data_IF_224386558716
#
_entry.id   IF_224386558716
#
_cell.length_a   1.000
_cell.length_b   1.000
_cell.length_c   1.000
_cell.angle_alpha   90.00
_cell.angle_beta   90.00
_cell.angle_gamma   90.00
#
_symmetry.space_group_name_H-M   'P 1'
#
loop_
_entity.id
_entity.type
_entity.pdbx_description
1 polymer ?
#
# COMPACT_ATOMS: atom_id res chain seq x y z
N UNK A 1 -9.08 2.66 -21.12
CA UNK A 1 -8.07 1.61 -19.77
C UNK A 1 -7.17 2.01 -19.30
N UNK A 2 -6.73 1.41 -18.54
CA UNK A 2 -5.45 1.95 -17.70
C UNK A 2 -3.94 1.85 -19.25
N UNK A 3 -3.85 0.79 -20.25
CA UNK A 3 -3.27 1.04 -21.01
C UNK A 3 -3.09 2.24 -21.56
N UNK A 4 -4.08 2.49 -21.86
CA UNK A 4 -4.42 3.53 -23.05
C UNK A 4 -3.69 4.96 -22.50
N UNK A 5 -4.05 5.43 -20.89
CA UNK A 5 -3.77 6.09 -20.34
C UNK A 5 -2.17 6.51 -20.22
N UNK A 6 -1.91 5.19 -19.72
CA UNK A 6 -0.25 5.31 -19.89
C UNK A 6 0.97 5.13 -20.70
N UNK A 7 0.22 4.82 -22.22
CA UNK A 7 0.30 5.28 -23.42
C UNK A 7 0.30 6.60 -24.03
N UNK A 8 -0.87 7.42 -23.69
CA UNK A 8 -0.86 9.06 -23.59
C UNK A 8 -0.13 9.42 -22.93
N UNK A 9 0.08 9.39 -21.50
CA UNK A 9 1.12 9.81 -20.55
C UNK A 9 2.53 9.47 -20.94
N UNK A 10 2.58 8.80 -21.65
CA UNK A 10 4.50 8.63 -22.28
C UNK A 10 4.38 9.42 -23.43
N UNK A 11 3.71 9.33 -24.17
CA UNK A 11 3.53 10.05 -25.41
C UNK A 11 3.66 11.68 -25.05
N UNK A 12 3.17 12.03 -24.15
CA UNK A 12 2.99 13.50 -23.23
C UNK A 12 3.99 13.62 -22.75
N UNK A 13 4.64 12.62 -22.31
CA UNK A 13 6.05 12.84 -21.24
C UNK A 13 7.30 13.16 -22.28
N UNK A 14 7.66 12.23 -23.25
CA UNK A 14 8.48 12.44 -23.81
C UNK A 14 8.40 13.57 -25.40
N UNK A 15 7.08 14.23 -25.52
CA UNK A 15 7.03 15.32 -26.25
C UNK A 15 7.32 16.95 -25.42
N UNK A 16 7.08 16.47 -24.08
CA UNK A 16 7.51 17.87 -23.23
C UNK A 16 9.11 17.49 -22.70
N UNK A 17 9.52 16.40 -22.85
CA UNK A 17 10.81 16.22 -22.60
C UNK A 17 11.75 16.39 -24.01
N UNK A 18 11.29 16.82 -25.08
CA UNK A 18 11.72 16.96 -26.14
C UNK A 18 11.91 18.08 -26.62
N UNK A 19 10.95 18.75 -26.27
CA UNK A 19 10.57 20.62 -26.17
C UNK A 19 11.11 21.24 -25.32
N UNK A 20 11.65 20.48 -24.53
CA UNK A 20 11.67 21.20 -23.03
C UNK A 20 12.88 23.07 -23.52
N UNK A 21 13.34 23.14 -24.74
CA UNK A 21 13.83 24.53 -24.19
C UNK A 21 12.70 25.02 -25.42
N UNK A 22 11.71 24.44 -26.22
CA UNK A 22 10.86 25.38 -27.07
C UNK A 22 9.20 25.54 -26.62
N UNK A 23 9.16 26.61 -25.40
CA UNK A 23 7.97 26.52 -24.82
C UNK A 23 6.63 26.09 -26.05
N UNK A 24 6.88 26.79 -27.50
CA UNK A 24 5.62 27.07 -28.54
C UNK A 24 5.63 25.02 -29.01
N UNK A 25 6.07 24.26 -28.54
CA UNK A 25 5.78 23.52 -29.53
C UNK A 25 5.66 22.03 -28.44
N UNK A 26 5.58 22.64 -27.05
CA UNK A 26 5.44 21.42 -25.54
C UNK A 26 4.19 21.19 -26.46
N UNK A 27 3.42 20.11 -25.12
CA UNK A 27 2.49 19.76 -25.45
C UNK A 27 1.51 20.67 -24.41
N UNK A 28 0.12 21.46 -24.88
CA UNK A 28 -0.39 21.69 -23.47
C UNK A 28 -0.80 21.06 -22.29
N UNK A 29 -0.95 21.82 -21.67
CA UNK A 29 -0.71 21.03 -20.16
C UNK A 29 -2.09 20.54 -19.72
N UNK A 30 -1.97 18.76 -19.69
CA UNK A 30 -3.08 18.20 -19.55
C UNK A 30 -2.97 17.77 -18.33
N UNK A 31 -3.98 18.17 -17.07
CA UNK A 31 -4.09 17.91 -15.73
C UNK A 31 -4.53 16.44 -15.78
N UNK A 32 -4.64 15.47 -16.18
CA UNK A 32 -5.31 13.88 -16.79
C UNK A 32 -3.51 13.35 -16.92
N UNK A 33 -3.13 13.82 -17.61
CA UNK A 33 -1.21 13.18 -18.14
C UNK A 33 -0.52 13.83 -16.95
N UNK A 34 -0.58 14.74 -16.26
CA UNK A 34 0.43 15.30 -15.61
C UNK A 34 1.05 14.26 -14.27
N UNK A 35 -0.15 14.02 -13.69
CA UNK A 35 0.27 12.83 -12.40
C UNK A 35 0.62 11.81 -12.33
N UNK A 36 0.53 11.11 -14.51
CA UNK A 36 0.91 10.17 -14.77
C UNK A 36 2.65 10.33 -15.14
N UNK A 37 3.08 11.12 -15.44
CA UNK A 37 4.57 11.31 -15.33
C UNK A 37 5.60 11.06 -13.87
N UNK A 38 5.51 11.23 -13.27
CA UNK A 38 5.97 10.93 -11.96
C UNK A 38 6.19 9.10 -11.78
N UNK A 39 5.07 8.64 -12.20
CA UNK A 39 5.00 7.47 -12.48
C UNK A 39 5.54 6.50 -13.30
N UNK A 40 5.64 7.13 -14.70
CA UNK A 40 6.47 6.58 -15.80
C UNK A 40 7.74 7.12 -15.48
N UNK A 41 8.08 7.98 -14.75
CA UNK A 41 9.53 7.95 -14.52
C UNK A 41 9.90 7.48 -13.15
N UNK A 42 8.98 6.53 -12.55
CA UNK A 42 9.47 5.89 -11.54
C UNK A 42 9.84 6.74 -9.86
N UNK A 43 9.30 7.90 -10.26
CA UNK A 43 9.47 8.62 -8.75
C UNK A 43 8.43 8.23 -7.96
N UNK A 44 7.09 8.14 -8.11
CA UNK A 44 6.53 7.10 -7.06
C UNK A 44 5.48 6.03 -8.13
N UNK A 45 5.15 5.05 -7.22
CA UNK A 45 4.93 3.39 -7.52
C UNK A 45 3.17 3.82 -7.97
N UNK A 46 2.72 3.04 -9.42
CA UNK A 46 1.65 2.95 -9.53
C UNK A 46 0.73 2.04 -8.31
N UNK A 47 -0.17 2.85 -7.75
CA UNK A 47 -1.21 1.67 -6.61
C UNK A 47 -2.21 1.33 -7.95
N UNK A 48 -2.18 -0.13 -7.76
CA UNK A 48 -3.11 -0.93 -8.63
C UNK A 48 -4.43 -1.22 -7.48
N UNK A 49 -5.52 -0.87 -7.58
CA UNK A 49 -6.71 -1.23 -6.84
C UNK A 49 -7.69 -2.18 -7.66
N UNK A 50 -7.21 -3.98 -7.18
CA UNK A 50 -7.96 -4.87 -7.61
C UNK A 50 -7.88 -6.04 -6.62
N UNK A 51 -9.07 -6.19 -7.02
CA UNK A 51 -9.52 -7.58 -5.45
C UNK A 51 -9.44 -8.83 -6.12
N UNK A 52 -9.32 -9.49 -6.98
CA UNK A 52 -9.26 -10.45 -8.01
C UNK A 52 -8.07 -10.72 -8.41
N UNK A 53 -7.42 -12.26 -8.99
CA UNK A 53 -6.11 -12.60 -8.68
C UNK A 53 -5.93 -12.18 -10.31
N UNK A 54 -6.99 -12.14 -11.33
CA UNK A 54 -6.78 -12.10 -12.86
C UNK A 54 -6.69 -11.08 -12.79
N UNK A 55 -7.67 -9.75 -11.99
CA UNK A 55 -7.16 -7.96 -12.30
C UNK A 55 -6.05 -7.83 -12.13
N UNK A 56 -5.46 -8.04 -10.78
CA UNK A 56 -4.17 -7.86 -10.34
C UNK A 56 -3.21 -8.55 -11.56
N UNK A 57 -3.21 -9.75 -11.79
CA UNK A 57 -2.75 -10.49 -12.92
C UNK A 57 -2.39 -9.19 -14.39
N UNK A 58 -3.60 -8.71 -14.43
CA UNK A 58 -3.52 -7.88 -15.82
C UNK A 58 -3.00 -6.28 -15.23
N UNK A 59 -3.32 -5.48 -14.11
CA UNK A 59 -2.02 -4.79 -13.90
C UNK A 59 -0.47 -4.99 -13.80
N UNK A 60 0.09 -5.92 -13.26
CA UNK A 60 1.12 -6.53 -13.40
C UNK A 60 2.00 -6.96 -15.31
N UNK A 61 0.74 -7.42 -15.48
CA UNK A 61 1.02 -7.30 -17.32
C UNK A 61 1.41 -5.83 -17.85
N UNK A 62 0.60 -4.81 -17.69
CA UNK A 62 0.79 -3.83 -18.07
C UNK A 62 1.80 -2.92 -17.42
N UNK A 63 2.04 -3.32 -16.17
CA UNK A 63 3.32 -2.62 -15.55
C UNK A 63 4.66 -3.39 -15.65
N UNK A 64 4.58 -3.91 -16.37
CA UNK A 64 5.96 -4.85 -16.70
C UNK A 64 5.82 -4.30 -18.44
N UNK A 65 4.98 -4.32 -19.16
CA UNK A 65 5.08 -3.90 -20.30
C UNK A 65 5.31 -2.26 -20.95
N UNK A 66 5.37 -1.36 -19.53
CA UNK A 66 5.58 0.28 -19.32
C UNK A 66 7.23 -0.12 -18.77
N UNK A 67 7.81 -0.95 -18.00
CA UNK A 67 8.63 -0.97 -16.87
C UNK A 67 8.36 -0.43 -15.46
N UNK A 68 7.12 -0.12 -15.06
CA UNK A 68 6.60 0.47 -13.53
C UNK A 68 6.78 -0.19 -12.69
N UNK A 69 7.02 0.51 -11.35
CA UNK A 69 6.93 -0.38 -10.22
C UNK A 69 5.44 0.09 -9.62
N UNK A 70 5.25 -0.82 -9.20
CA UNK A 70 3.73 -0.91 -8.34
C UNK A 70 3.26 -1.62 -7.04
N UNK A 71 2.16 -1.35 -6.22
CA UNK A 71 1.90 -1.91 -5.29
C UNK A 71 0.28 -2.19 -5.94
N UNK A 72 -0.20 -3.65 -5.10
CA UNK A 72 -1.06 -3.95 -5.10
C UNK A 72 -2.06 -3.81 -4.45
N UNK A 73 -3.14 -2.95 -4.53
CA UNK A 73 -3.85 -2.29 -3.22
C UNK A 73 -5.19 -3.66 -2.96
N UNK A 74 -6.03 -3.50 -1.99
CA UNK A 74 -6.67 -4.84 -1.42
C UNK A 74 -6.68 -6.13 -1.07
N UNK A 75 -5.38 -6.90 -2.37
CA UNK A 75 -4.77 -7.82 -2.29
C UNK A 75 -6.11 -9.35 -1.77
N UNK A 76 -7.35 -9.18 -2.60
CA UNK A 76 -8.34 -9.84 -1.73
C UNK A 76 -8.24 -11.11 -1.94
N UNK A 77 -7.73 -11.92 -3.24
CA UNK A 77 -7.99 -12.57 -3.68
C UNK A 77 -6.18 -13.25 -3.47
N UNK A 78 -5.42 -12.58 -2.83
CA UNK A 78 -3.76 -12.77 -2.39
C UNK A 78 -3.84 -14.47 -2.19
N UNK A 79 -4.57 -15.04 -1.45
CA UNK A 79 -4.35 -16.06 -1.50
C UNK A 79 -3.92 -17.14 -3.15
N UNK A 80 -4.66 -16.87 -3.80
CA UNK A 80 -4.50 -17.18 -4.79
C UNK A 80 -2.99 -17.46 -5.73
N UNK A 81 -2.87 -16.40 -5.53
CA UNK A 81 -1.51 -16.24 -6.51
C UNK A 81 -0.13 -15.54 -5.88
N UNK A 82 0.25 -15.89 -4.26
CA UNK A 82 0.81 -15.08 -3.27
C UNK A 82 2.78 -15.93 -4.08
N UNK A 83 2.67 -17.15 -4.48
CA UNK A 83 3.91 -16.81 -4.63
C UNK A 83 4.08 -16.33 -6.07
N UNK A 84 3.28 -16.39 -7.10
CA UNK A 84 3.79 -15.78 -8.13
C UNK A 84 3.66 -14.11 -8.12
N UNK A 85 3.47 -13.68 -7.25
CA UNK A 85 3.20 -12.34 -6.59
C UNK A 85 4.69 -12.26 -5.99
N UNK A 86 4.98 -12.75 -5.37
CA UNK A 86 6.42 -13.09 -4.26
C UNK A 86 7.62 -13.31 -5.29
N UNK A 87 6.93 -13.89 -6.63
CA UNK A 87 8.66 -14.37 -7.61
C UNK A 87 8.24 -12.87 -8.52
N UNK A 88 7.71 -11.96 -8.53
CA UNK A 88 7.88 -10.54 -9.14
C UNK A 88 8.35 -9.65 -8.34
N UNK A 89 8.28 -9.84 -6.59
CA UNK A 89 8.89 -8.63 -5.63
C UNK A 89 7.80 -7.87 -5.73
N UNK A 90 6.94 -8.09 -6.21
CA UNK A 90 5.18 -7.09 -6.10
C UNK A 90 4.88 -7.03 -4.22
N UNK A 91 4.62 -5.77 -3.64
CA UNK A 91 4.24 -5.64 -2.35
C UNK A 91 2.90 -5.46 -2.48
N UNK A 92 1.84 -5.94 -1.78
CA UNK A 92 0.61 -5.59 -1.47
C UNK A 92 0.18 -4.96 -0.48
N UNK A 93 -1.05 -4.43 -0.21
CA UNK A 93 -1.84 -3.60 0.80
C UNK A 93 -3.40 -4.39 1.34
N UNK A 94 -3.27 -5.44 2.08
CA UNK A 94 -4.26 -6.09 2.03
C UNK A 94 -5.42 -5.72 3.00
N UNK A 95 -6.59 -5.59 2.67
CA UNK A 95 -7.98 -4.97 3.62
C UNK A 95 -8.82 -4.52 2.40
N UNK A 96 -9.96 -3.89 3.11
CA UNK A 96 -10.23 -3.85 4.44
C UNK A 96 -11.28 -4.97 5.04
N UNK A 97 -10.42 -5.59 6.30
CA UNK A 97 -11.20 -6.51 6.88
C UNK A 97 -11.96 -6.86 7.44
N UNK A 98 -12.49 -5.75 8.18
CA UNK A 98 -13.57 -5.16 8.94
C UNK A 98 -14.40 -4.76 8.06
N UNK A 99 -15.44 -4.91 6.98
CA UNK A 99 -15.89 -4.63 5.77
C UNK A 99 -17.14 -5.93 5.71
N UNK A 100 -18.26 -5.03 4.95
CA UNK A 100 -19.27 -5.69 4.55
C UNK A 100 -18.17 -6.93 2.76
N UNK A 101 -18.61 -7.81 2.89
CA UNK A 101 -18.41 -8.43 1.09
C UNK A 101 -19.14 -7.88 0.31
N UNK A 102 -20.06 -6.76 0.21
CA UNK A 102 -20.32 -6.01 -0.61
C UNK A 102 -20.28 -6.37 -1.73
N UNK A 103 -19.26 -6.75 -2.52
CA UNK A 103 -19.65 -7.01 -4.05
C UNK A 103 -18.74 -8.03 -4.44
N UNK A 104 -19.14 -9.22 -5.37
CA UNK A 104 -18.43 -10.36 -5.82
C UNK A 104 -16.93 -10.47 -6.02
N UNK A 105 -16.58 -9.36 -5.92
CA UNK A 105 -15.25 -9.63 -5.83
C UNK A 105 -14.32 -9.89 -5.06
N UNK A 106 -15.07 -9.08 -3.74
CA UNK A 106 -15.16 -9.42 -2.38
C UNK A 106 -15.18 -10.42 -1.59
N UNK A 107 -15.66 -11.94 -2.04
CA UNK A 107 -16.33 -12.80 -1.67
C UNK A 107 -15.18 -13.58 -1.08
N UNK A 108 -13.92 -13.69 -1.45
CA UNK A 108 -13.28 -14.57 -0.78
C UNK A 108 -12.25 -13.49 0.16
N UNK A 109 -12.43 -12.48 0.64
CA UNK A 109 -12.11 -11.46 1.63
C UNK A 109 -11.85 -12.64 2.63
N UNK A 110 -10.55 -13.35 3.00
CA UNK A 110 -10.62 -14.10 4.56
C UNK A 110 -9.41 -13.30 4.90
N UNK A 111 -9.70 -13.77 6.27
CA UNK A 111 -8.44 -13.25 7.64
C UNK A 111 -6.99 -14.46 7.09
N UNK A 112 -7.09 -15.32 6.78
CA UNK A 112 -6.16 -16.18 6.68
C UNK A 112 -5.62 -15.83 5.20
N UNK A 113 -5.85 -14.79 4.47
CA UNK A 113 -5.42 -14.75 3.46
C UNK A 113 -3.95 -14.30 3.38
N UNK A 114 -3.76 -13.64 4.66
CA UNK A 114 -2.17 -12.50 5.05
C UNK A 114 -1.60 -14.01 5.41
N UNK A 115 -2.02 -14.99 6.11
CA UNK A 115 -0.91 -15.68 6.17
C UNK A 115 -0.39 -16.22 5.30
N UNK A 116 -1.31 -16.83 4.05
CA UNK A 116 -0.98 -17.43 3.00
C UNK A 116 0.36 -16.59 2.46
N UNK A 117 -0.24 -15.26 2.08
CA UNK A 117 0.79 -14.63 1.90
C UNK A 117 1.58 -14.50 2.05
N UNK A 118 1.78 -14.00 3.73
CA UNK A 118 3.34 -14.23 4.37
C UNK A 118 4.00 -15.67 4.11
N UNK A 119 3.77 -16.59 4.25
CA UNK A 119 4.24 -18.08 3.49
C UNK A 119 4.78 -18.54 2.21
N UNK A 120 4.39 -17.63 1.35
CA UNK A 120 4.71 -17.27 0.29
C UNK A 120 6.21 -16.42 0.11
N UNK A 121 6.10 -15.19 1.17
CA UNK A 121 7.06 -14.25 0.92
C UNK A 121 6.84 -13.30 0.35
N UNK A 122 5.24 -12.98 0.64
CA UNK A 122 5.00 -11.71 -0.21
C UNK A 122 5.17 -10.30 0.92
N UNK A 123 5.55 -9.42 0.44
CA UNK A 123 5.94 -8.18 1.20
C UNK A 123 4.57 -7.73 1.44
N UNK A 124 3.98 -7.28 2.96
CA UNK A 124 2.57 -6.41 2.52
C UNK A 124 2.14 -6.22 3.63
N UNK A 125 1.46 -4.61 3.58
CA UNK A 125 0.77 -4.35 4.68
C UNK A 125 -0.46 -4.64 4.98
N UNK A 126 -0.98 -3.90 5.58
CA UNK A 126 -2.67 -4.24 6.46
C UNK A 126 -3.45 -2.80 6.36
N UNK A 127 -4.16 -2.90 5.71
CA UNK A 127 -5.04 -1.58 5.42
C UNK A 127 -6.62 -1.86 6.28
N UNK A 128 -7.07 -0.40 6.68
CA UNK A 128 -8.66 -0.46 6.83
C UNK A 128 -9.56 -0.13 5.96
N UNK A 129 -8.92 1.18 4.95
CA UNK A 129 -9.65 1.35 3.39
C UNK A 129 -10.70 2.28 4.18
N UNK A 130 -10.09 3.26 5.41
CA UNK A 130 -10.76 3.81 6.32
C UNK A 130 -11.27 5.43 5.46
N UNK A 131 -12.21 5.73 5.16
CA UNK A 131 -13.28 7.19 5.52
C UNK A 131 -13.37 7.28 6.67
N UNK A 132 -12.83 8.75 7.44
CA UNK A 132 -12.72 8.94 8.41
C UNK A 132 -12.24 8.28 9.69
N UNK A 133 -13.28 7.89 10.86
CA UNK A 133 -12.63 7.74 11.98
C UNK A 133 -12.05 5.80 12.04
N UNK A 134 -12.57 5.01 11.32
CA UNK A 134 -12.34 3.38 11.01
C UNK A 134 -10.86 3.14 11.45
N UNK A 135 -10.19 3.84 11.21
CA UNK A 135 -8.76 3.66 11.01
C UNK A 135 -8.23 2.94 12.60
N UNK A 136 -8.92 3.66 13.28
CA UNK A 136 -8.61 3.20 14.64
C UNK A 136 -8.27 1.78 15.24
N UNK A 137 -8.97 1.32 14.17
CA UNK A 137 -9.52 -0.20 13.85
C UNK A 137 -8.46 -0.96 13.39
N UNK A 138 -7.27 -0.38 12.81
CA UNK A 138 -6.23 -1.16 12.28
C UNK A 138 -5.22 -2.27 13.01
N UNK A 139 -5.12 -1.76 14.16
CA UNK A 139 -4.64 -3.12 15.62
C UNK A 139 -5.98 -4.15 15.25
N UNK A 140 -7.21 -4.17 15.07
CA UNK A 140 -7.64 -5.14 15.28
C UNK A 140 -7.59 -6.05 14.00
N UNK A 141 -7.84 -5.19 12.82
CA UNK A 141 -7.47 -6.03 11.59
C UNK A 141 -5.89 -6.76 11.54
N UNK A 142 -4.55 -6.34 11.56
CA UNK A 142 -4.00 -7.29 12.26
C UNK A 142 -3.91 -8.28 13.56
N UNK A 143 -4.42 -8.03 14.87
CA UNK A 143 -4.55 -9.06 15.45
C UNK A 143 -5.54 -10.43 15.14
N UNK A 144 -6.59 -10.36 14.21
CA UNK A 144 -7.54 -10.83 13.82
C UNK A 144 -6.24 -11.62 12.57
N UNK A 145 -5.80 -11.43 12.05
CA UNK A 145 -4.84 -11.89 11.05
C UNK A 145 -3.98 -12.82 11.73
N UNK A 146 -3.39 -12.16 13.09
CA UNK A 146 -2.67 -13.20 14.11
C UNK A 146 -3.33 -14.51 14.49
N UNK A 147 -4.59 -14.64 14.38
CA UNK A 147 -5.68 -15.15 15.19
C UNK A 147 -5.71 -16.65 14.29
N UNK A 148 -5.24 -15.92 12.80
CA UNK A 148 -5.20 -16.85 11.80
C UNK A 148 -3.81 -17.46 11.31
N UNK A 149 -3.25 -17.53 12.48
CA UNK A 149 -1.63 -17.60 12.11
C UNK A 149 -0.54 -16.74 11.66
N UNK A 150 -0.60 -15.83 11.41
CA UNK A 150 0.17 -14.16 10.85
C UNK A 150 1.12 -14.47 12.08
N UNK A 151 1.86 -14.64 12.11
CA UNK A 151 3.16 -14.04 13.14
C UNK A 151 2.99 -12.89 13.38
N UNK A 152 2.86 -12.64 15.12
CA UNK A 152 2.90 -11.16 15.85
C UNK A 152 3.82 -10.47 15.35
N UNK A 153 5.08 -10.64 15.08
CA UNK A 153 5.83 -9.73 14.40
C UNK A 153 5.67 -9.54 13.90
N UNK A 154 5.43 -9.91 12.66
CA UNK A 154 5.28 -9.83 11.19
C UNK A 154 3.44 -8.56 11.20
N UNK A 155 2.83 -9.18 11.73
CA UNK A 155 1.73 -8.06 12.07
C UNK A 155 1.80 -6.61 12.14
N UNK A 156 2.86 -6.48 13.43
CA UNK A 156 3.17 -4.99 13.78
C UNK A 156 3.87 -4.57 12.68
N UNK A 157 4.98 -5.17 11.79
CA UNK A 157 5.37 -5.14 11.35
C UNK A 157 4.35 -4.59 9.64
N UNK A 158 3.14 -5.10 9.57
CA UNK A 158 2.63 -5.24 7.96
C UNK A 158 1.51 -3.72 8.84
N UNK A 159 2.04 -2.93 9.72
CA UNK A 159 1.16 -2.01 10.34
C UNK A 159 1.78 -0.86 10.73
N UNK A 160 3.41 -0.70 10.48
CA UNK A 160 4.30 0.05 11.40
C UNK A 160 5.33 0.01 9.72
N UNK A 161 6.30 -0.75 9.70
CA UNK A 161 7.91 -0.63 8.65
C UNK A 161 7.32 -0.75 7.28
N UNK A 162 6.09 -1.77 7.10
CA UNK A 162 5.85 -2.78 5.86
C UNK A 162 5.23 -1.27 5.07
N UNK A 163 4.01 -0.67 5.53
CA UNK A 163 3.58 0.07 4.72
C UNK A 163 4.42 1.73 4.66
N UNK A 164 5.43 1.58 5.66
CA UNK A 164 6.37 2.95 5.19
C UNK A 164 7.59 2.50 3.71
N UNK A 165 7.92 0.92 3.63
CA UNK A 165 8.77 0.76 3.08
C UNK A 165 7.85 0.68 1.64
N UNK A 166 6.64 0.48 1.12
CA UNK A 166 6.19 0.44 0.13
C UNK A 166 5.84 1.98 -0.05
N UNK A 167 5.68 2.40 0.73
CA UNK A 167 5.43 3.95 -0.22
C UNK A 167 6.60 4.87 -0.16
N UNK A 168 7.94 4.59 0.51
CA UNK A 168 9.00 5.13 -0.04
C UNK A 168 9.53 5.98 1.02
N UNK A 169 9.36 6.01 2.45
CA UNK A 169 9.29 6.65 3.96
C UNK A 169 9.44 5.93 4.72
N UNK A 170 10.55 4.85 4.87
CA UNK A 170 10.96 4.01 5.53
C UNK A 170 12.42 4.35 6.22
N UNK A 171 12.97 5.74 5.82
CA UNK A 171 14.22 6.40 6.04
C UNK A 171 13.47 7.02 7.41
N UNK A 172 12.38 7.43 7.26
CA UNK A 172 11.95 8.41 8.04
C UNK A 172 10.88 7.67 9.33
N UNK A 173 10.18 6.91 9.16
CA UNK A 173 9.16 6.49 9.67
C UNK A 173 9.01 4.99 9.98
N UNK A 174 8.33 4.48 10.64
CA UNK A 174 8.28 2.84 11.09
C UNK A 174 8.72 2.05 11.46
N UNK A 175 9.75 2.72 12.24
CA UNK A 175 10.74 1.55 13.57
C UNK A 175 11.46 3.02 14.71
N UNK A 176 11.74 1.97 15.41
CA UNK A 176 12.19 2.69 16.33
C UNK A 176 13.88 3.05 16.68
N UNK A 177 14.09 3.51 15.64
CA UNK A 177 15.48 3.68 15.37
C UNK A 177 16.48 4.84 15.16
N UNK A 178 17.50 5.09 15.32
CA UNK A 178 18.16 6.55 15.67
C UNK A 178 18.09 7.03 14.37
N UNK A 179 17.70 8.27 13.89
CA UNK A 179 17.83 8.85 12.19
C UNK A 179 16.21 8.61 12.41
N UNK A 180 15.63 7.88 12.30
CA UNK A 180 13.55 8.68 12.00
C UNK A 180 13.01 9.74 12.95
N UNK A 181 12.07 9.97 12.50
CA UNK A 181 10.86 10.77 13.21
C UNK A 181 10.34 10.63 14.39
N UNK A 182 10.07 10.82 15.44
CA UNK A 182 10.24 10.44 16.60
C UNK A 182 8.85 10.35 16.88
N UNK A 183 8.15 10.05 15.74
CA UNK A 183 6.88 9.10 15.82
C UNK A 183 6.28 7.64 17.13
N UNK A 184 5.70 7.69 17.75
CA UNK A 184 5.73 7.33 19.49
C UNK A 184 4.10 7.07 19.94
N UNK A 185 3.98 6.09 20.34
CA UNK A 185 2.30 5.61 20.71
C UNK A 185 2.92 5.01 21.76
N UNK A 186 2.48 5.43 23.22
CA UNK A 186 2.86 4.88 24.06
C UNK A 186 0.78 4.60 25.20
N UNK A 187 1.53 3.00 24.85
CA UNK A 187 0.16 1.94 25.06
C UNK A 187 0.04 1.53 26.51
N UNK A 188 -0.95 1.43 27.30
CA UNK A 188 -1.45 0.66 28.80
C UNK A 188 -1.25 -1.01 28.37
N UNK A 189 -0.91 -1.58 27.21
CA UNK A 189 -0.75 -2.62 26.99
C UNK A 189 -0.57 -3.67 25.62
N UNK A 190 -0.40 -4.39 25.42
CA UNK A 190 -0.56 -4.94 23.87
C UNK A 190 -0.78 -4.32 23.11
N UNK A 191 -0.06 -3.82 21.92
CA UNK A 191 -0.15 -2.91 20.89
C UNK A 191 -1.90 -3.85 19.82
N UNK A 192 -1.84 -5.25 19.91
CA UNK A 192 -2.56 -5.74 19.31
C UNK A 192 -3.83 -6.52 19.93
N UNK A 193 -3.99 -5.80 21.30
CA UNK A 193 -4.71 -6.12 22.41
C UNK A 193 -6.13 -4.96 21.75
N UNK A 194 -7.47 -5.62 22.42
CA UNK A 194 -8.65 -4.73 22.15
C UNK A 194 -8.96 -4.11 23.28
N UNK A 195 -8.11 -4.07 24.35
CA UNK A 195 -8.40 -3.43 25.80
C UNK A 195 -7.77 -2.35 25.64
N UNK A 196 -6.23 -2.40 25.02
CA UNK A 196 -5.36 -1.62 24.90
C UNK A 196 -5.30 0.01 24.87
N UNK A 197 -5.20 0.81 25.74
CA UNK A 197 -5.57 2.10 25.28
C UNK A 197 -4.21 2.81 25.09
N UNK A 198 -4.48 3.54 24.35
CA UNK A 198 -3.75 5.40 23.98
C UNK A 198 -3.02 6.00 25.08
N UNK A 199 -2.20 5.63 25.63
CA UNK A 199 -2.00 6.82 26.92
C UNK A 199 -1.66 8.27 26.53
N UNK A 200 -0.62 7.88 25.51
CA UNK A 200 0.21 9.23 24.51
C UNK A 200 0.76 9.36 23.10
N UNK A 201 0.48 10.23 22.63
CA UNK A 201 1.18 10.23 20.84
C UNK A 201 1.91 11.32 20.61
N UNK A 202 3.19 11.06 20.55
CA UNK A 202 3.83 11.74 20.27
C UNK A 202 4.07 12.02 18.60
N UNK A 203 4.52 12.64 18.11
CA UNK A 203 4.68 13.25 16.30
C UNK A 203 6.05 14.53 15.83
N UNK A 204 6.62 14.23 15.56
CA UNK A 204 7.91 15.07 15.34
C UNK A 204 8.50 15.21 16.97
N UNK A 205 8.52 14.36 17.59
CA UNK A 205 9.40 14.72 19.05
C UNK A 205 8.03 15.41 19.78
N UNK A 206 6.89 15.86 19.10
CA UNK A 206 5.89 16.82 19.73
C UNK A 206 4.62 16.37 20.17
N UNK A 207 4.44 16.60 21.27
CA UNK A 207 2.87 15.68 22.47
C UNK A 207 2.12 16.07 21.29
N UNK A 208 1.45 15.18 20.49
CA UNK A 208 0.01 15.31 19.91
C UNK A 208 -1.20 14.71 20.59
N UNK A 209 -0.81 13.78 21.44
CA UNK A 209 -1.96 13.41 21.99
C UNK A 209 -1.66 12.83 23.86
N UNK A 210 -2.60 13.24 24.89
CA UNK A 210 -1.77 12.73 26.22
C UNK A 210 -3.97 12.35 26.63
N UNK A 211 -3.95 11.44 27.20
CA UNK A 211 -5.17 10.66 27.88
C UNK A 211 -5.57 11.68 29.29
#
# INVERSE_FOLDING_TARGET
MLREWLQRAKNYMEKKEKFADEPEKQPEYDIRLEPLVPVLKRVIPLRAHAHRADDVATAVRICEEFGLDMSWEHATEGHRIAKWIAEKGIPAVWGPSLSNRGKWEMRELGYDTPKVMYDAGVKFAIQTDAVGSTVRFLPICAALSVKEGLPYDYALKAITIVPAEIIGVADRVGSIEKGKDADLRLLSGDPLEYATKVEKVIIDGELAHSR
#
